data_IF_638339776608
#
_entry.id   IF_638339776608
#
_cell.length_a   1.000
_cell.length_b   1.000
_cell.length_c   1.000
_cell.angle_alpha   90.00
_cell.angle_beta   90.00
_cell.angle_gamma   90.00
#
_symmetry.space_group_name_H-M   'P 1'
#
loop_
_entity.id
_entity.type
_entity.pdbx_description
1 polymer ?
#
# COMPACT_ATOMS: atom_id res chain seq x y z
N UNK A 1 4.42 5.67 7.02
CA UNK A 1 3.85 6.39 5.66
C UNK A 1 4.72 7.33 5.16
N UNK A 2 5.10 6.47 3.99
CA UNK A 2 5.95 7.65 3.45
C UNK A 2 5.10 8.52 2.54
N UNK A 3 4.59 8.11 1.94
CA UNK A 3 3.53 8.82 0.61
C UNK A 3 2.01 8.80 0.39
N UNK A 4 1.27 9.40 0.11
CA UNK A 4 -0.32 9.30 -0.17
C UNK A 4 -0.97 10.04 -0.64
N UNK A 5 -1.95 9.84 -1.95
CA UNK A 5 -2.66 10.78 -2.39
C UNK A 5 -3.87 9.88 -2.87
N UNK A 6 -5.14 10.61 -3.81
CA UNK A 6 -6.26 9.89 -3.45
C UNK A 6 -6.31 8.82 -4.37
N UNK A 7 -5.15 8.08 -5.04
CA UNK A 7 -4.89 6.89 -5.37
C UNK A 7 -4.35 5.56 -4.47
N UNK A 8 -3.23 5.89 -4.13
CA UNK A 8 -2.48 4.81 -3.45
C UNK A 8 -2.11 5.84 -1.85
N UNK A 9 -1.90 4.28 -1.20
CA UNK A 9 -0.89 4.99 0.25
C UNK A 9 0.33 4.14 0.02
N UNK A 10 1.13 4.75 0.50
CA UNK A 10 3.01 3.80 0.79
C UNK A 10 3.27 4.07 2.14
N UNK A 11 3.71 3.06 2.45
CA UNK A 11 4.05 2.22 3.78
C UNK A 11 5.69 1.86 3.84
N UNK A 12 6.27 2.85 5.04
CA UNK A 12 7.60 1.70 5.60
C UNK A 12 7.37 0.19 6.64
N UNK A 13 7.55 -0.65 6.21
CA UNK A 13 7.34 -1.65 7.41
C UNK A 13 8.93 -1.84 7.89
N UNK A 14 8.61 -1.55 8.96
CA UNK A 14 9.90 -1.45 10.23
C UNK A 14 10.11 -3.08 10.30
N UNK A 15 11.01 -3.33 9.60
CA UNK A 15 11.38 -4.53 9.84
C UNK A 15 12.71 -4.71 9.81
N UNK A 16 13.37 -5.89 9.86
CA UNK A 16 15.27 -6.11 10.04
C UNK A 16 15.77 -5.33 8.44
N UNK A 17 15.09 -5.93 8.03
CA UNK A 17 14.79 -5.55 5.96
C UNK A 17 14.04 -4.53 5.99
N UNK A 18 13.66 -3.20 5.61
CA UNK A 18 12.97 -2.32 5.47
C UNK A 18 12.05 -2.99 3.82
N UNK A 19 10.62 -3.03 4.10
CA UNK A 19 10.14 -3.39 3.14
C UNK A 19 9.21 -1.91 2.89
N UNK A 20 8.35 -1.66 1.53
CA UNK A 20 7.70 -0.83 1.02
C UNK A 20 6.39 -1.38 0.77
N UNK A 21 5.28 -1.11 1.31
CA UNK A 21 4.07 -1.66 1.54
C UNK A 21 3.43 -0.55 0.19
N UNK A 22 2.86 -0.59 -0.57
CA UNK A 22 2.01 0.01 -1.39
C UNK A 22 0.41 -0.58 -1.33
N UNK A 23 -0.14 0.47 -1.12
CA UNK A 23 -2.04 -0.20 -0.97
C UNK A 23 -2.53 1.00 -2.10
N UNK A 24 -3.59 0.02 -2.50
CA UNK A 24 -4.63 1.01 -3.18
C UNK A 24 -5.92 1.58 -2.04
N UNK A 25 -6.34 3.07 -2.52
CA UNK A 25 -7.30 3.60 -1.85
C UNK A 25 -8.35 3.01 -2.27
N UNK A 26 -8.46 2.72 -3.43
CA UNK A 26 -9.84 2.34 -4.04
C UNK A 26 -10.50 1.12 -3.74
N UNK A 27 -11.37 0.70 -3.33
CA UNK A 27 -12.40 -0.29 -2.95
C UNK A 27 -12.94 -1.09 -4.26
N UNK A 28 -11.02 -1.42 -4.92
CA UNK A 28 -11.53 -2.42 -6.26
C UNK A 28 -12.03 -3.83 -5.84
N UNK A 29 -12.79 -4.49 -6.09
CA UNK A 29 -13.52 -5.50 -5.75
C UNK A 29 -12.18 -6.47 -6.71
N UNK A 30 -11.66 -6.79 -5.41
CA UNK A 30 -10.77 -8.02 -5.83
C UNK A 30 -11.04 -9.35 -6.75
N UNK A 31 -10.83 -9.02 -7.87
CA UNK A 31 -11.45 -10.28 -8.67
C UNK A 31 -10.51 -11.82 -8.13
N UNK A 32 -11.10 -12.27 -7.30
CA UNK A 32 -11.07 -13.62 -7.08
C UNK A 32 -11.88 -14.87 -7.90
N UNK A 33 -11.14 -15.05 -8.82
CA UNK A 33 -11.94 -16.22 -9.24
C UNK A 33 -10.41 -17.29 -9.48
#
# INVERSE_FOLDING_TARGET
>A
MIFQNNLIKVENELSELPWVKVFTQRKIKEFSE
#
